data_IF_730618086292
#
_entry.id   IF_730618086292
#
_cell.length_a   1.000
_cell.length_b   1.000
_cell.length_c   1.000
_cell.angle_alpha   90.00
_cell.angle_beta   90.00
_cell.angle_gamma   90.00
#
_symmetry.space_group_name_H-M   'P 1'
#
loop_
_entity.id
_entity.type
_entity.pdbx_description
1 polymer ?
#
# COMPACT_ATOMS: atom_id res chain seq x y z
N UNK A 1 -9.25 35.71 -30.28
CA UNK A 1 -9.53 35.26 -29.34
C UNK A 1 -10.78 34.46 -28.75
N UNK A 2 -11.67 34.16 -29.86
CA UNK A 2 -12.82 33.27 -29.85
C UNK A 2 -12.27 31.31 -30.36
N UNK A 3 -11.45 31.30 -30.71
CA UNK A 3 -10.91 30.02 -31.10
C UNK A 3 -10.35 29.13 -30.30
N UNK A 4 -9.65 29.46 -29.44
CA UNK A 4 -9.27 28.47 -28.38
C UNK A 4 -10.45 27.84 -27.23
N UNK A 5 -11.57 28.19 -26.97
CA UNK A 5 -12.59 28.00 -25.76
C UNK A 5 -13.42 27.22 -26.78
N UNK A 6 -13.43 26.90 -27.82
CA UNK A 6 -14.15 25.67 -29.06
C UNK A 6 -13.34 24.23 -28.61
N UNK A 7 -12.22 24.41 -28.72
CA UNK A 7 -11.23 23.43 -28.63
C UNK A 7 -11.25 23.03 -27.17
N UNK A 8 -11.12 23.69 -25.63
CA UNK A 8 -10.92 22.47 -24.82
C UNK A 8 -12.67 22.68 -24.71
N UNK A 9 -13.99 22.80 -24.95
CA UNK A 9 -15.41 22.21 -24.80
C UNK A 9 -15.29 21.25 -25.51
N UNK A 10 -14.76 21.01 -26.88
CA UNK A 10 -14.70 20.19 -27.17
C UNK A 10 -13.91 18.53 -27.20
N UNK A 11 -12.85 19.12 -26.36
CA UNK A 11 -11.90 17.65 -25.80
C UNK A 11 -12.20 17.24 -24.85
N UNK A 12 -13.34 17.97 -24.01
CA UNK A 12 -14.01 17.32 -22.43
C UNK A 12 -15.05 16.99 -23.06
N UNK A 13 -15.79 17.37 -23.97
CA UNK A 13 -17.06 16.68 -24.15
C UNK A 13 -17.19 15.05 -25.17
N UNK A 14 -15.78 14.77 -25.67
CA UNK A 14 -15.98 13.46 -26.26
C UNK A 14 -15.70 12.78 -25.56
N UNK A 15 -14.60 12.47 -24.62
CA UNK A 15 -14.45 11.87 -23.78
C UNK A 15 -15.91 11.12 -23.02
N UNK A 16 -16.24 12.04 -22.36
CA UNK A 16 -17.66 12.21 -21.65
C UNK A 16 -18.73 11.37 -22.55
N UNK A 17 -18.89 12.19 -23.65
CA UNK A 17 -19.46 11.81 -24.67
C UNK A 17 -19.44 10.17 -25.05
N UNK A 18 -18.58 9.87 -25.05
CA UNK A 18 -17.78 7.74 -25.88
C UNK A 18 -18.15 7.16 -24.42
N UNK A 19 -17.54 7.41 -23.17
CA UNK A 19 -17.93 6.76 -22.18
C UNK A 19 -19.79 6.61 -21.84
N UNK A 20 -20.39 7.69 -21.62
CA UNK A 20 -22.38 7.58 -21.86
C UNK A 20 -22.56 7.21 -22.83
N UNK A 21 -21.75 6.95 -24.09
CA UNK A 21 -22.77 6.52 -25.19
C UNK A 21 -22.16 4.75 -25.09
N UNK A 22 -21.25 4.52 -24.52
CA UNK A 22 -20.86 3.02 -24.60
C UNK A 22 -22.14 2.58 -23.38
N UNK A 23 -22.06 3.07 -22.73
CA UNK A 23 -23.44 2.60 -21.24
C UNK A 23 -24.60 2.92 -21.52
N UNK A 24 -24.87 3.89 -22.97
CA UNK A 24 -26.24 3.37 -23.48
C UNK A 24 -26.28 2.29 -24.62
N UNK A 25 -25.57 2.39 -24.86
CA UNK A 25 -25.27 1.06 -26.11
C UNK A 25 -25.23 -0.27 -25.23
N UNK A 26 -24.17 -0.62 -23.74
CA UNK A 26 -24.67 -1.67 -23.34
C UNK A 26 -25.88 -1.67 -22.73
N UNK A 27 -26.59 -0.60 -22.12
CA UNK A 27 -27.93 -1.19 -21.80
C UNK A 27 -29.04 -1.27 -22.41
N UNK A 28 -28.77 -0.94 -23.37
CA UNK A 28 -29.44 -1.29 -24.68
C UNK A 28 -29.62 -2.98 -25.18
N UNK A 29 -28.01 -2.97 -25.46
CA UNK A 29 -27.90 -4.85 -25.79
C UNK A 29 -28.66 -5.84 -24.59
N UNK A 30 -28.16 -5.23 -23.06
CA UNK A 30 -28.92 -6.21 -21.95
C UNK A 30 -30.31 -6.19 -22.20
N UNK A 31 -31.24 -5.41 -22.19
CA UNK A 31 -32.34 -5.20 -22.68
C UNK A 31 -33.21 -5.68 -24.10
N UNK A 32 -32.40 -5.55 -24.71
CA UNK A 32 -32.50 -6.50 -25.84
C UNK A 32 -32.57 -8.46 -26.20
N UNK A 33 -31.60 -8.56 -25.09
CA UNK A 33 -31.06 -9.78 -24.61
C UNK A 33 -31.87 -10.29 -23.30
N UNK A 34 -33.28 -9.84 -22.62
CA UNK A 34 -33.64 -10.26 -21.56
C UNK A 34 -32.64 -10.00 -20.37
N UNK A 35 -31.49 -9.38 -20.26
CA UNK A 35 -30.95 -8.77 -18.90
C UNK A 35 -31.44 -7.90 -18.41
N UNK A 36 -30.73 -7.63 -16.97
CA UNK A 36 -31.49 -6.65 -16.28
C UNK A 36 -30.78 -5.21 -16.46
N UNK A 37 -31.22 -3.61 -16.63
CA UNK A 37 -30.69 -2.76 -16.41
C UNK A 37 -29.14 -2.53 -15.63
N UNK A 38 -28.46 -2.36 -16.43
CA UNK A 38 -26.85 -2.07 -15.81
C UNK A 38 -26.85 -1.15 -14.40
N UNK A 39 -28.04 -0.74 -14.23
CA UNK A 39 -28.34 0.44 -13.35
C UNK A 39 -29.67 -0.01 -12.18
N UNK A 40 -30.04 -1.26 -11.90
CA UNK A 40 -31.45 -1.30 -10.85
C UNK A 40 -30.90 -1.56 -9.69
N UNK A 41 -31.25 -0.88 -8.54
CA UNK A 41 -30.75 -0.97 -6.83
C UNK A 41 -31.77 -2.38 -6.39
N UNK A 42 -30.56 -3.24 -6.23
CA UNK A 42 -30.73 -3.98 -5.81
C UNK A 42 -31.58 -4.25 -4.46
N UNK A 43 -32.80 -4.62 -4.50
CA UNK A 43 -33.98 -4.71 -3.51
C UNK A 43 -33.44 -6.14 -2.78
N UNK A 44 -33.13 -6.10 -1.66
CA UNK A 44 -32.84 -7.02 -0.65
C UNK A 44 -34.19 -8.31 0.23
N UNK A 45 -33.73 -9.23 -0.18
CA UNK A 45 -34.88 -10.10 0.20
C UNK A 45 -35.22 -10.23 2.26
N UNK A 46 -36.63 -9.64 2.44
CA UNK A 46 -36.82 -9.31 3.68
C UNK A 46 -37.52 -8.50 4.37
N UNK A 47 -39.05 -8.45 4.46
CA UNK A 47 -39.61 -7.85 5.24
C UNK A 47 -40.85 -8.17 4.53
N UNK A 48 -42.07 -8.40 5.41
CA UNK A 48 -43.57 -8.57 4.94
C UNK A 48 -44.27 -7.63 4.90
N UNK A 49 -45.04 -7.94 3.46
CA UNK A 49 -46.70 -7.31 3.49
C UNK A 49 -47.44 -7.53 2.35
N UNK A 50 -48.42 -8.01 3.58
CA UNK A 50 -49.72 -9.11 2.62
C UNK A 50 -50.36 -8.20 2.12
N UNK A 51 -50.40 -9.12 0.29
CA UNK A 51 -52.00 -8.45 -0.23
C UNK A 51 -51.72 -9.42 -1.59
N UNK A 52 -52.21 -10.45 -2.27
CA UNK A 52 -53.40 -10.74 -2.44
C UNK A 52 -54.18 -10.99 -3.89
N UNK A 53 -54.18 -12.36 -4.15
CA UNK A 53 -54.98 -12.20 -5.81
C UNK A 53 -54.19 -13.01 -6.69
N UNK A 54 -54.78 -14.58 -7.26
CA UNK A 54 -55.07 -15.53 -8.24
C UNK A 54 -54.33 -15.08 -9.46
N UNK A 55 -53.95 -16.54 -9.50
CA UNK A 55 -54.08 -16.86 -11.27
C UNK A 55 -53.17 -18.15 -11.59
N UNK A 56 -53.29 -19.14 -11.54
CA UNK A 56 -52.67 -21.00 -12.15
C UNK A 56 -52.45 -20.55 -13.77
N UNK A 57 -51.18 -21.68 -13.51
CA UNK A 57 -50.80 -22.13 -15.26
C UNK A 57 -49.54 -22.86 -15.17
N UNK A 58 -49.83 -24.13 -14.83
CA UNK A 58 -49.00 -24.78 -15.33
C UNK A 58 -47.89 -24.77 -16.58
N UNK A 59 -46.72 -24.84 -16.53
CA UNK A 59 -46.36 -25.49 -17.87
C UNK A 59 -44.72 -25.50 -17.64
N UNK A 60 -44.64 -27.05 -17.91
CA UNK A 60 -43.31 -27.60 -17.61
C UNK A 60 -42.32 -27.37 -18.83
N UNK A 61 -41.29 -26.63 -18.40
CA UNK A 61 -40.16 -26.64 -19.64
C UNK A 61 -38.77 -26.74 -19.06
N UNK A 62 -38.56 -27.94 -19.12
CA UNK A 62 -37.33 -28.43 -19.11
C UNK A 62 -36.01 -27.65 -19.78
N UNK A 63 -35.31 -26.61 -19.38
CA UNK A 63 -34.37 -26.23 -20.29
C UNK A 63 -33.07 -26.22 -19.48
N UNK A 64 -32.40 -26.85 -19.65
CA UNK A 64 -30.63 -27.47 -19.50
C UNK A 64 -29.96 -25.94 -19.19
N UNK A 65 -29.70 -25.06 -18.71
CA UNK A 65 -28.78 -23.77 -18.36
C UNK A 65 -27.77 -24.42 -18.39
N UNK A 66 -26.82 -24.41 -19.04
CA UNK A 66 -25.13 -24.95 -19.04
C UNK A 66 -24.64 -23.64 -17.93
N UNK A 67 -24.64 -23.77 -17.07
CA UNK A 67 -24.06 -22.77 -15.76
C UNK A 67 -22.32 -22.74 -16.84
N UNK A 68 -22.54 -21.96 -17.55
CA UNK A 68 -21.58 -20.73 -17.85
C UNK A 68 -21.01 -20.11 -16.91
N UNK A 69 -20.33 -20.53 -16.15
CA UNK A 69 -19.62 -19.70 -14.58
C UNK A 69 -19.09 -18.39 -14.84
N UNK A 70 -19.93 -17.08 -15.20
CA UNK A 70 -19.54 -15.86 -15.66
C UNK A 70 -18.57 -15.46 -14.90
N UNK A 71 -17.06 -14.97 -15.07
CA UNK A 71 -15.66 -15.55 -14.21
C UNK A 71 -16.34 -13.82 -13.54
N UNK A 72 -16.27 -13.46 -12.70
CA UNK A 72 -16.35 -12.84 -11.60
C UNK A 72 -15.39 -11.52 -11.66
N UNK A 73 -15.53 -10.48 -12.73
CA UNK A 73 -14.15 -9.39 -13.19
C UNK A 73 -14.18 -8.38 -12.13
N UNK A 74 -15.27 -8.54 -11.38
CA UNK A 74 -15.44 -6.95 -10.40
C UNK A 74 -14.25 -6.48 -9.80
N UNK A 75 -14.03 -5.51 -9.53
CA UNK A 75 -13.38 -4.59 -8.69
C UNK A 75 -13.93 -4.43 -7.27
N UNK A 76 -13.12 -4.66 -6.17
CA UNK A 76 -14.27 -4.24 -5.13
C UNK A 76 -12.96 -3.37 -4.09
N UNK A 77 -14.02 -2.57 -3.14
CA UNK A 77 -13.04 -1.60 -2.57
C UNK A 77 -13.29 -1.85 -0.73
N UNK A 78 -12.32 -2.32 0.00
CA UNK A 78 -12.69 -2.74 1.31
C UNK A 78 -11.98 -1.51 2.22
N UNK A 79 -12.86 -0.92 3.24
CA UNK A 79 -12.20 -0.45 4.22
C UNK A 79 -12.01 -1.35 5.79
N UNK A 80 -10.60 -0.71 6.44
CA UNK A 80 -10.64 -1.25 7.17
C UNK A 80 -10.18 -0.35 8.47
N UNK A 81 -10.84 0.07 9.64
CA UNK A 81 -10.22 0.82 10.47
C UNK A 81 -9.97 0.06 12.02
N UNK A 82 -10.06 -1.13 11.99
CA UNK A 82 -9.41 -1.57 13.23
C UNK A 82 -8.13 -1.29 13.37
N UNK A 83 -7.77 -1.12 14.73
CA UNK A 83 -6.14 -1.12 15.03
C UNK A 83 -4.99 -1.49 14.32
N UNK A 84 -5.49 -3.01 14.03
CA UNK A 84 -4.95 -3.99 13.64
C UNK A 84 -5.23 -5.33 13.30
N UNK A 85 -5.49 -5.52 12.13
CA UNK A 85 -5.90 -6.56 11.10
C UNK A 85 -5.20 -7.05 9.97
N UNK A 86 -5.04 -8.50 9.72
CA UNK A 86 -4.21 -8.64 8.69
C UNK A 86 -5.17 -8.66 7.43
N UNK A 87 -4.92 -8.15 6.12
CA UNK A 87 -5.78 -8.04 4.94
C UNK A 87 -4.77 -9.11 4.36
N UNK A 88 -5.47 -10.38 3.34
CA UNK A 88 -4.71 -10.77 2.52
C UNK A 88 -5.20 -11.02 1.44
N UNK A 89 -5.12 -10.17 0.25
CA UNK A 89 -6.04 -10.13 -0.91
C UNK A 89 -5.33 -11.42 -1.57
N UNK A 90 -6.60 -11.63 -2.41
CA UNK A 90 -6.73 -13.26 -2.94
C UNK A 90 -5.47 -12.70 -4.08
N UNK A 91 -4.56 -13.10 -4.59
CA UNK A 91 -3.50 -13.30 -5.64
C UNK A 91 -3.20 -14.47 -6.50
N UNK A 92 -3.07 -14.41 -7.73
CA UNK A 92 -2.31 -15.38 -8.33
C UNK A 92 -0.91 -15.57 -8.68
N UNK A 93 -0.36 -14.92 -7.91
CA UNK A 93 0.80 -14.39 -7.79
C UNK A 93 1.42 -14.32 -6.51
N UNK A 94 2.40 -13.37 -6.42
CA UNK A 94 2.70 -12.77 -5.12
C UNK A 94 1.70 -12.66 -4.20
N UNK A 95 1.93 -13.03 -2.64
CA UNK A 95 0.87 -12.82 -1.39
C UNK A 95 1.50 -11.66 -0.56
N UNK A 96 0.26 -11.32 -0.33
CA UNK A 96 0.80 -9.90 0.65
C UNK A 96 -0.45 -9.86 1.62
N UNK A 97 0.09 -9.37 2.74
CA UNK A 97 -0.45 -8.85 4.12
C UNK A 97 -0.56 -7.24 4.57
N UNK A 98 -1.80 -6.69 4.31
CA UNK A 98 -1.96 -5.13 4.54
C UNK A 98 -2.54 -5.15 6.19
N UNK A 99 -1.90 -4.53 6.55
CA UNK A 99 -2.53 -3.61 8.35
C UNK A 99 -2.60 -2.56 8.39
N UNK A 100 -3.90 -1.99 8.73
CA UNK A 100 -3.87 -0.40 9.78
C UNK A 100 -2.79 -0.53 10.53
N UNK A 101 -2.25 -1.35 11.10
CA UNK A 101 -1.23 -1.35 12.25
C UNK A 101 -0.93 -0.62 13.21
N UNK A 102 -1.93 0.11 13.94
CA UNK A 102 -2.07 1.53 14.42
C UNK A 102 -1.61 1.03 16.29
N UNK A 103 -0.32 0.59 16.43
CA UNK A 103 0.31 0.08 17.37
C UNK A 103 0.10 0.82 18.75
N UNK A 104 0.58 2.21 18.27
CA UNK A 104 1.02 3.35 19.25
C UNK A 104 -0.34 3.83 19.81
N UNK A 105 -1.10 3.52 19.18
CA UNK A 105 -2.84 4.17 19.42
C UNK A 105 -3.03 3.45 21.20
N UNK A 106 -2.95 4.17 22.51
CA UNK A 106 -3.42 3.56 23.22
C UNK A 106 -5.24 3.25 24.10
N UNK A 107 -6.23 4.60 23.48
CA UNK A 107 -7.15 4.71 24.07
C UNK A 107 -8.43 3.49 23.16
N UNK A 108 -7.64 2.88 22.38
CA UNK A 108 -8.22 1.93 21.75
C UNK A 108 -9.13 2.83 20.40
N UNK A 109 -9.31 4.07 20.02
CA UNK A 109 -9.68 4.46 19.12
C UNK A 109 -8.84 4.71 17.87
N UNK A 110 -9.27 4.08 16.61
CA UNK A 110 -8.47 4.25 15.40
C UNK A 110 -8.57 5.72 15.09
N UNK A 111 -7.71 6.19 14.42
CA UNK A 111 -7.78 7.40 13.54
C UNK A 111 -7.22 7.18 12.53
N UNK A 112 -7.11 6.08 11.65
CA UNK A 112 -6.52 5.42 10.62
C UNK A 112 -7.84 4.51 10.10
N UNK A 113 -8.00 4.75 8.96
CA UNK A 113 -8.87 3.38 8.28
C UNK A 113 -7.64 3.24 6.99
N UNK A 114 -7.70 2.15 6.75
CA UNK A 114 -6.78 1.00 5.56
C UNK A 114 -8.14 1.11 4.40
N UNK A 115 -8.01 1.80 2.84
CA UNK A 115 -8.60 1.06 2.21
C UNK A 115 -7.52 0.06 1.09
N UNK A 116 -8.45 -0.59 0.74
CA UNK A 116 -7.76 -2.52 -0.50
C UNK A 116 -8.34 -2.21 -1.41
N UNK A 117 -7.60 -1.99 -2.84
CA UNK A 117 -8.97 -2.58 -3.62
C UNK A 117 -8.28 -3.92 -4.44
N UNK A 118 -9.58 -4.78 -4.25
CA UNK A 118 -8.99 -6.42 -4.61
C UNK A 118 -9.81 -6.52 -6.05
N UNK A 119 -9.32 -7.10 -7.13
CA UNK A 119 -9.76 -8.30 -7.92
C UNK A 119 -10.41 -9.06 -7.55
N UNK A 120 -11.72 -9.25 -8.06
CA UNK A 120 -12.17 -10.81 -8.07
C UNK A 120 -11.74 -11.77 -8.75
N UNK A 121 -11.01 -11.37 -9.73
CA UNK A 121 -10.50 -12.88 -10.27
C UNK A 121 -9.12 -12.81 -10.61
N UNK A 122 -8.87 -12.26 -9.24
CA UNK A 122 -6.76 -12.56 -8.66
C UNK A 122 -6.07 -11.85 -9.22
N UNK A 123 -6.30 -11.46 -10.76
CA UNK A 123 -5.03 -11.07 -11.09
C UNK A 123 -4.67 -9.57 -11.21
N UNK A 124 -3.46 -9.33 -10.66
CA UNK A 124 -2.96 -8.03 -11.06
C UNK A 124 -1.99 -8.05 -12.07
N UNK A 125 -1.44 -6.40 -12.77
CA UNK A 125 -0.79 -6.11 -13.49
C UNK A 125 0.17 -7.15 -13.66
N UNK A 126 1.09 -7.72 -12.67
CA UNK A 126 2.45 -8.23 -12.47
C UNK A 126 2.15 -9.39 -11.83
N UNK A 127 2.79 -10.84 -11.91
CA UNK A 127 2.76 -12.05 -11.12
C UNK A 127 3.60 -11.41 -9.60
N UNK A 128 3.92 -9.98 -9.51
CA UNK A 128 4.55 -9.65 -8.29
C UNK A 128 3.92 -8.30 -7.98
N UNK A 129 2.87 -8.06 -8.10
CA UNK A 129 2.02 -6.51 -8.29
C UNK A 129 1.54 -6.54 -7.36
N UNK A 130 0.84 -5.73 -6.16
CA UNK A 130 0.21 -5.62 -5.41
C UNK A 130 -0.77 -4.97 -5.35
N UNK A 131 -2.27 -5.55 -4.70
CA UNK A 131 -3.26 -4.47 -4.79
C UNK A 131 -3.02 -2.83 -4.29
N UNK A 132 -3.43 -2.32 -5.29
CA UNK A 132 -3.24 -0.79 -4.68
C UNK A 132 -4.35 -0.46 -3.30
N UNK A 133 -3.66 0.15 -2.63
CA UNK A 133 -4.18 0.74 -1.50
C UNK A 133 -4.18 2.05 -0.38
N UNK A 134 -4.63 2.43 0.59
CA UNK A 134 -4.42 3.89 0.46
C UNK A 134 -4.68 3.99 2.04
N UNK A 135 -4.26 4.46 2.99
CA UNK A 135 -4.81 5.05 4.21
C UNK A 135 -5.05 6.40 4.48
N UNK A 136 -6.13 6.28 4.48
CA UNK A 136 -6.57 7.86 5.83
C UNK A 136 -6.34 8.18 6.83
N UNK A 137 -6.01 8.91 7.63
CA UNK A 137 -5.42 9.23 8.85
C UNK A 137 -5.21 10.96 9.60
N UNK A 138 -5.56 10.80 10.83
CA UNK A 138 -5.35 12.07 11.23
C UNK A 138 -4.99 11.61 12.87
N UNK A 139 -3.52 11.99 13.43
CA UNK A 139 -3.36 11.65 14.59
C UNK A 139 -2.75 13.28 15.53
N UNK A 140 -3.56 12.93 16.65
CA UNK A 140 -2.32 14.22 17.57
C UNK A 140 -1.18 14.42 17.81
N UNK A 141 -0.26 14.99 18.19
CA UNK A 141 1.42 14.70 18.08
C UNK A 141 1.50 13.91 19.33
N UNK A 142 2.02 13.02 18.91
CA UNK A 142 2.18 11.60 20.05
C UNK A 142 3.32 12.62 21.17
N UNK A 143 3.78 11.57 22.27
CA UNK A 143 4.41 12.04 23.28
C UNK A 143 6.20 11.85 22.61
N UNK A 144 6.94 12.41 22.79
CA UNK A 144 8.58 12.43 22.38
C UNK A 144 8.60 11.04 22.66
N UNK A 145 8.55 9.92 23.73
CA UNK A 145 9.15 8.72 23.96
C UNK A 145 8.38 8.09 23.36
N UNK A 146 7.18 8.30 22.09
CA UNK A 146 6.80 7.32 21.77
C UNK A 146 6.06 7.98 20.44
N UNK A 147 6.16 8.79 19.65
CA UNK A 147 6.24 9.95 18.29
C UNK A 147 4.80 9.14 17.67
N UNK A 148 5.16 7.98 17.10
CA UNK A 148 4.60 7.13 15.86
C UNK A 148 3.11 6.54 16.89
N UNK A 149 1.77 6.64 16.02
CA UNK A 149 0.82 6.39 16.28
C UNK A 149 0.32 4.91 15.45
N UNK A 150 1.14 4.77 13.97
CA UNK A 150 0.72 3.86 13.64
C UNK A 150 1.68 3.47 12.28
N UNK A 151 1.97 2.18 11.81
CA UNK A 151 2.80 2.42 10.26
C UNK A 151 1.50 1.42 9.23
N UNK A 152 0.60 1.86 8.87
CA UNK A 152 0.14 0.88 8.19
C UNK A 152 0.66 0.56 6.69
N UNK A 153 0.66 -0.23 6.59
CA UNK A 153 1.66 -1.25 5.51
C UNK A 153 1.22 -2.75 4.94
N UNK A 154 2.12 -2.71 4.09
CA UNK A 154 2.17 -3.60 3.05
C UNK A 154 2.76 -5.15 3.56
N UNK A 155 3.07 -6.36 3.86
CA UNK A 155 4.43 -7.71 4.12
C UNK A 155 4.21 -8.27 2.79
N UNK A 156 4.86 -8.77 2.51
CA UNK A 156 5.32 -10.35 1.50
C UNK A 156 5.24 -11.21 2.42
N UNK A 157 4.21 -12.16 1.53
CA UNK A 157 3.90 -13.53 2.67
C UNK A 157 4.57 -14.54 2.29
N UNK A 158 5.15 -14.76 0.86
CA UNK A 158 5.89 -15.76 0.67
C UNK A 158 7.68 -15.56 0.30
N UNK A 159 8.45 -16.72 0.44
CA UNK A 159 9.66 -16.16 -0.26
C UNK A 159 10.70 -16.18 1.26
N UNK A 160 9.99 -15.57 2.57
CA UNK A 160 10.88 -15.46 3.32
C UNK A 160 10.83 -16.43 4.85
N UNK A 161 11.71 -16.69 5.89
CA UNK A 161 12.68 -16.07 5.97
C UNK A 161 14.08 -16.77 4.32
N UNK A 162 14.84 -16.06 3.90
CA UNK A 162 15.97 -16.21 3.38
C UNK A 162 17.55 -15.90 3.84
N UNK A 163 18.45 -16.25 3.79
CA UNK A 163 19.78 -15.60 3.95
C UNK A 163 20.27 -14.78 2.76
N UNK A 164 20.70 -13.81 3.57
CA UNK A 164 21.62 -12.79 2.37
C UNK A 164 22.42 -13.44 1.26
N UNK A 165 23.03 -14.54 1.94
CA UNK A 165 24.20 -15.01 0.65
C UNK A 165 23.25 -15.42 -0.74
N UNK A 166 21.81 -15.94 -0.26
CA UNK A 166 20.90 -16.72 -0.83
C UNK A 166 20.33 -15.60 -2.06
N UNK A 167 19.98 -14.65 -1.63
CA UNK A 167 19.14 -13.71 -2.72
C UNK A 167 19.94 -13.33 -3.63
N UNK A 168 19.65 -13.00 -5.00
CA UNK A 168 19.87 -12.74 -5.99
C UNK A 168 19.33 -11.16 -5.98
N UNK A 169 18.52 -10.42 -6.12
CA UNK A 169 17.46 -9.68 -6.35
C UNK A 169 16.68 -9.60 -5.21
N UNK A 170 16.26 -8.35 -4.94
CA UNK A 170 15.26 -7.86 -4.68
C UNK A 170 14.65 -6.34 -5.48
N UNK A 171 13.48 -6.85 -6.31
CA UNK A 171 13.59 -5.99 -7.58
C UNK A 171 11.75 -5.16 -6.94
N UNK A 172 12.17 -3.96 -6.67
CA UNK A 172 11.29 -2.78 -6.08
C UNK A 172 10.53 -1.94 -7.41
N UNK A 173 9.47 -2.00 -7.32
CA UNK A 173 8.64 -0.58 -8.55
C UNK A 173 7.35 -0.32 -7.46
N UNK A 174 7.50 1.59 -7.83
CA UNK A 174 7.07 1.57 -6.73
C UNK A 174 6.38 3.41 -7.16
N UNK A 175 5.02 3.09 -6.89
CA UNK A 175 4.97 4.86 -6.80
C UNK A 175 3.41 5.15 -5.87
N UNK A 176 3.95 6.16 -4.83
CA UNK A 176 3.33 6.58 -3.75
C UNK A 176 2.94 7.92 -3.60
N UNK A 177 1.68 8.03 -2.97
CA UNK A 177 1.70 10.04 -2.71
C UNK A 177 0.91 10.04 -1.61
N UNK A 178 1.45 11.45 -0.85
CA UNK A 178 0.84 11.76 -0.02
C UNK A 178 -0.35 12.74 -0.13
N UNK A 179 -1.35 13.14 0.66
CA UNK A 179 -2.48 14.25 0.07
C UNK A 179 -3.16 14.74 1.18
N UNK A 180 -3.27 15.94 1.28
CA UNK A 180 -4.36 16.59 2.06
C UNK A 180 -5.68 15.88 1.97
N UNK A 181 -6.59 15.94 2.90
CA UNK A 181 -7.85 15.34 2.83
C UNK A 181 -8.12 13.37 2.71
N UNK A 182 -8.97 13.19 2.16
CA UNK A 182 -9.90 12.02 2.52
C UNK A 182 -9.65 11.30 0.79
N UNK A 183 -9.22 12.30 0.05
CA UNK A 183 -8.83 11.50 -1.39
C UNK A 183 -7.89 11.31 -1.88
N UNK A 184 -7.90 10.29 -2.72
CA UNK A 184 -6.30 9.98 -3.67
C UNK A 184 -6.12 10.84 -4.42
N UNK A 185 -4.86 10.83 -4.56
CA UNK A 185 -4.15 11.53 -5.85
C UNK A 185 -3.09 10.94 -6.61
N UNK A 186 -2.60 10.42 -7.50
CA UNK A 186 -1.20 10.56 -8.39
C UNK A 186 -0.31 11.68 -8.36
N UNK A 187 -0.82 12.88 -7.61
CA UNK A 187 0.58 13.78 -7.66
C UNK A 187 0.39 14.80 -6.29
N UNK A 188 1.31 14.84 -5.87
CA UNK A 188 1.68 15.68 -4.15
C UNK A 188 1.60 17.21 -3.89
N UNK A 189 1.38 17.62 -3.33
CA UNK A 189 1.39 19.09 -3.18
C UNK A 189 1.90 19.25 -1.58
N UNK A 190 3.03 19.54 -2.18
CA UNK A 190 4.07 19.39 -0.58
C UNK A 190 3.62 20.91 0.09
N UNK A 191 3.34 22.00 -0.22
CA UNK A 191 2.82 23.27 0.45
C UNK A 191 1.57 22.77 0.86
N UNK A 192 1.03 22.40 0.50
CA UNK A 192 -0.39 21.75 0.95
C UNK A 192 0.08 21.20 2.62
N UNK A 193 0.76 19.60 2.54
CA UNK A 193 1.31 19.13 3.29
C UNK A 193 1.47 19.81 4.45
N UNK A 194 2.84 20.86 4.24
CA UNK A 194 3.17 21.39 5.37
C UNK A 194 2.49 22.30 5.35
N UNK A 195 0.86 22.80 5.45
CA UNK A 195 0.37 23.65 5.75
C UNK A 195 -0.73 22.87 6.49
N UNK A 196 -0.93 21.58 6.77
CA UNK A 196 -1.63 20.67 7.83
C UNK A 196 -0.87 20.60 8.88
N UNK A 197 0.97 20.68 8.72
CA UNK A 197 1.70 20.25 9.73
C UNK A 197 2.15 18.51 9.27
N UNK A 198 2.33 18.12 8.54
CA UNK A 198 2.30 16.49 7.60
C UNK A 198 3.33 15.86 8.86
N UNK A 199 3.55 15.71 9.73
CA UNK A 199 4.53 14.60 10.36
C UNK A 199 4.75 12.83 10.18
N UNK A 200 5.49 12.64 8.70
CA UNK A 200 5.24 11.14 8.58
C UNK A 200 6.59 10.39 7.62
N UNK A 201 6.65 9.33 7.53
CA UNK A 201 7.69 8.85 6.61
C UNK A 201 6.72 7.91 5.57
N UNK A 202 8.01 7.74 4.72
CA UNK A 202 7.52 6.59 3.16
C UNK A 202 8.52 5.64 3.36
N UNK A 203 8.43 4.02 3.92
CA UNK A 203 9.27 3.01 4.34
C UNK A 203 9.47 2.17 4.00
N UNK A 204 10.29 1.33 3.40
CA UNK A 204 10.40 -0.11 3.52
C UNK A 204 10.70 -0.51 5.06
N UNK A 205 10.39 -1.62 6.13
CA UNK A 205 11.11 -1.97 7.40
C UNK A 205 11.24 -3.40 6.49
N UNK A 206 12.51 -3.97 7.48
CA UNK A 206 13.04 -5.01 7.14
C UNK A 206 13.95 -5.60 8.64
N UNK A 207 13.58 -6.59 8.64
CA UNK A 207 14.62 -7.86 10.36
C UNK A 207 14.77 -8.76 9.95
N UNK A 208 16.14 -8.68 10.49
CA UNK A 208 17.29 -9.01 10.04
C UNK A 208 18.17 -10.26 11.22
N UNK A 209 18.67 -11.26 11.15
CA UNK A 209 19.09 -11.87 12.40
C UNK A 209 19.47 -12.83 12.13
N UNK A 210 20.98 -13.36 12.28
CA UNK A 210 21.34 -14.79 12.03
C UNK A 210 20.29 -15.76 12.55
N UNK A 211 19.29 -16.08 12.93
CA UNK A 211 18.56 -16.91 13.19
C UNK A 211 16.78 -16.89 13.00
N UNK A 212 16.96 -17.45 11.70
CA UNK A 212 15.76 -17.36 10.59
C UNK A 212 14.47 -17.32 11.18
N UNK A 213 14.28 -18.08 12.61
CA UNK A 213 12.73 -17.78 13.44
C UNK A 213 12.95 -15.56 13.91
N UNK A 214 13.94 -15.73 14.47
CA UNK A 214 13.98 -14.09 15.17
C UNK A 214 13.79 -13.19 13.98
N UNK A 215 14.49 -13.18 13.01
CA UNK A 215 14.36 -12.50 11.67
C UNK A 215 13.03 -12.06 11.55
N UNK A 216 11.85 -12.90 11.38
CA UNK A 216 10.51 -12.71 11.45
C UNK A 216 10.22 -12.18 12.65
N UNK A 217 10.46 -11.51 13.41
CA UNK A 217 10.04 -10.99 14.62
C UNK A 217 10.39 -9.55 14.76
N UNK A 218 9.73 -8.41 14.42
CA UNK A 218 9.73 -7.10 14.74
C UNK A 218 10.43 -6.67 16.02
N UNK A 219 10.24 -7.28 16.82
CA UNK A 219 10.84 -6.73 18.57
C UNK A 219 11.96 -7.53 19.03
N UNK A 220 12.00 -8.87 18.40
CA UNK A 220 13.31 -9.82 18.70
C UNK A 220 14.77 -10.05 17.88
N UNK A 221 13.95 -9.22 16.35
CA UNK A 221 15.54 -9.80 15.12
C UNK A 221 16.60 -8.65 15.58
N UNK A 222 18.01 -8.86 15.62
CA UNK A 222 19.18 -8.66 15.94
C UNK A 222 19.08 -7.11 14.94
N UNK A 223 18.68 -7.01 13.76
CA UNK A 223 18.86 -6.06 13.02
C UNK A 223 17.25 -5.68 12.86
N UNK A 224 17.23 -3.90 12.25
CA UNK A 224 16.07 -3.42 10.96
C UNK A 224 16.92 -2.67 10.39
N UNK A 225 16.80 -2.71 9.13
CA UNK A 225 16.98 -1.85 7.81
C UNK A 225 15.86 -1.36 7.36
N UNK A 226 15.71 0.32 7.22
CA UNK A 226 14.77 0.38 6.31
C UNK A 226 15.45 1.38 5.68
N UNK A 227 14.68 1.81 4.38
CA UNK A 227 14.63 2.04 3.23
C UNK A 227 13.56 3.40 2.98
N UNK A 228 13.98 4.20 3.52
CA UNK A 228 12.76 5.82 3.25
C UNK A 228 12.88 6.42 2.50
N UNK A 229 11.81 6.81 1.32
CA UNK A 229 11.75 7.19 0.26
C UNK A 229 11.00 8.50 0.22
N UNK A 230 10.56 9.09 1.57
CA UNK A 230 9.73 10.51 2.09
C UNK A 230 10.06 10.57 3.78
N UNK A 231 10.55 12.35 3.79
CA UNK A 231 9.79 12.00 5.17
C UNK A 231 9.46 13.63 5.11
N UNK A 232 8.58 13.66 5.99
CA UNK A 232 7.84 14.90 6.06
C UNK A 232 7.76 15.76 7.40
N UNK A 233 8.05 16.59 7.96
CA UNK A 233 8.22 17.33 9.22
C UNK A 233 8.97 17.12 9.66
N UNK A 234 9.20 18.20 10.96
CA UNK A 234 10.27 18.27 12.02
C UNK A 234 10.59 17.44 13.08
N UNK A 235 9.31 16.70 13.28
CA UNK A 235 9.28 15.23 14.45
C UNK A 235 9.33 14.13 13.95
N UNK A 236 9.66 14.04 12.57
CA UNK A 236 9.78 12.63 11.49
C UNK A 236 11.54 12.84 11.70
N UNK A 237 12.60 11.84 12.00
CA UNK A 237 13.80 11.24 12.07
C UNK A 237 14.01 10.33 11.70
N UNK A 238 15.46 9.82 11.56
CA UNK A 238 15.98 8.50 11.47
C UNK A 238 16.65 8.34 13.21
N UNK A 239 16.76 7.05 13.06
CA UNK A 239 17.81 6.42 14.02
C UNK A 239 18.68 6.69 13.90
N UNK A 240 19.50 7.55 15.25
CA UNK A 240 21.14 8.46 14.50
C UNK A 240 21.35 9.23 14.19
N UNK A 241 20.30 10.04 13.48
CA UNK A 241 20.16 11.29 13.08
C UNK A 241 21.12 12.51 14.02
N UNK A 242 20.48 12.49 15.32
CA UNK A 242 21.40 13.47 16.08
C UNK A 242 22.51 13.23 16.58
N UNK A 243 22.81 11.41 16.77
CA UNK A 243 24.37 11.01 17.38
C UNK A 243 25.27 11.27 16.47
N UNK A 244 24.91 10.69 14.85
CA UNK A 244 26.04 10.25 14.17
C UNK A 244 25.28 11.28 12.68
N UNK A 245 24.29 11.89 12.11
CA UNK A 245 24.00 11.82 11.17
C UNK A 245 24.05 11.55 10.06
N UNK A 246 24.37 11.41 8.87
CA UNK A 246 24.59 10.96 7.55
C UNK A 246 26.42 9.89 7.93
N UNK A 247 26.29 8.61 7.88
CA UNK A 247 27.54 8.14 7.79
C UNK A 247 27.87 7.37 6.78
N UNK A 248 27.18 7.51 5.64
CA UNK A 248 27.66 6.94 4.30
C UNK A 248 26.44 7.58 3.45
N UNK A 249 26.78 7.44 1.58
CA UNK A 249 26.28 7.93 0.72
C UNK A 249 26.05 6.77 -0.54
N UNK A 250 24.80 6.33 -1.00
CA UNK A 250 24.87 5.24 -1.89
C UNK A 250 23.97 6.18 -2.85
N UNK A 251 24.10 5.64 -4.50
CA UNK A 251 23.68 6.58 -5.51
C UNK A 251 22.93 5.01 -6.46
N UNK A 252 21.80 4.65 -6.09
CA UNK A 252 21.28 3.60 -6.52
C UNK A 252 19.93 3.99 -7.93
N UNK A 253 20.80 3.73 -9.13
CA UNK A 253 19.91 3.95 -10.28
C UNK A 253 19.37 5.81 -10.27
N UNK A 254 20.38 6.48 -9.76
CA UNK A 254 20.15 7.80 -9.47
C UNK A 254 18.95 8.40 -8.69
N UNK A 255 18.81 7.95 -8.02
CA UNK A 255 18.55 8.16 -6.28
C UNK A 255 19.51 7.94 -5.17
N UNK A 256 19.39 9.00 -4.65
CA UNK A 256 21.19 9.07 -3.79
C UNK A 256 19.96 8.98 -2.33
N UNK A 257 20.75 7.84 -1.58
CA UNK A 257 20.42 7.49 -0.64
C UNK A 257 21.11 7.99 0.71
N UNK A 258 21.05 8.46 1.89
CA UNK A 258 22.10 8.62 2.88
C UNK A 258 21.89 7.55 4.11
N UNK A 259 22.69 6.94 4.57
CA UNK A 259 23.23 5.66 5.59
C UNK A 259 23.04 6.61 6.57
N UNK A 260 21.85 6.76 7.55
CA UNK A 260 21.79 6.62 9.18
C UNK A 260 21.82 5.23 9.93
N UNK A 261 22.82 5.42 11.22
CA UNK A 261 22.89 4.29 11.89
C UNK A 261 22.40 4.63 13.77
N UNK A 262 22.23 3.77 14.34
CA UNK A 262 21.72 3.76 15.74
C UNK A 262 20.92 2.27 16.07
N UNK A 263 20.37 2.67 17.92
CA UNK A 263 19.96 1.71 18.32
C UNK A 263 18.28 2.19 18.67
N UNK A 264 17.71 1.29 18.81
CA UNK A 264 15.92 1.35 18.68
C UNK A 264 16.34 1.26 20.26
N UNK A 265 14.92 1.22 21.04
CA UNK A 265 14.30 0.42 22.11
C UNK A 265 14.80 -0.77 22.50
N UNK A 266 14.35 -1.51 21.57
CA UNK A 266 14.81 -3.03 22.13
C UNK A 266 16.38 -3.68 21.59
N UNK A 267 17.29 -2.27 21.42
CA UNK A 267 18.27 -2.61 21.38
C UNK A 267 19.42 -2.99 20.03
N UNK A 268 18.35 -2.75 19.86
CA UNK A 268 18.30 -3.35 17.87
C UNK A 268 19.35 -2.55 17.37
N UNK A 269 20.12 -3.14 16.29
CA UNK A 269 21.19 -2.22 15.21
C UNK A 269 20.24 -2.09 14.21
N UNK A 270 19.94 -0.37 13.86
CA UNK A 270 18.53 -0.22 12.99
C UNK A 270 19.82 0.99 12.00
N UNK A 271 19.97 0.42 10.38
CA UNK A 271 20.01 1.39 9.96
C UNK A 271 18.97 1.48 8.65
N UNK A 272 19.41 3.17 8.14
CA UNK A 272 17.81 4.02 7.62
C UNK A 272 19.03 4.14 6.27
N UNK A 273 18.51 3.53 5.46
CA UNK A 273 19.05 4.27 4.17
C UNK A 273 17.47 5.54 3.62
N UNK A 274 17.74 6.87 4.02
CA UNK A 274 16.68 7.76 3.81
C UNK A 274 17.61 8.47 2.02
N UNK A 275 15.93 8.85 1.45
CA UNK A 275 16.43 9.17 -0.31
C UNK A 275 16.66 10.69 0.02
N UNK A 276 17.88 11.73 -0.35
CA UNK A 276 17.87 12.95 -0.50
C UNK A 276 17.04 13.66 -0.48
N UNK A 277 16.01 13.13 -1.78
CA UNK A 277 15.05 13.82 -2.07
C UNK A 277 13.70 13.07 -1.97
N UNK A 278 12.13 13.45 -1.82
CA UNK A 278 11.20 12.69 -1.65
C UNK A 278 11.05 12.08 -2.77
N UNK A 279 11.34 10.87 -2.85
CA UNK A 279 10.83 9.74 -4.10
C UNK A 279 9.81 9.19 -3.98
N UNK A 280 8.88 9.59 -4.78
CA UNK A 280 7.30 9.35 -4.95
C UNK A 280 6.97 7.83 -6.06
N UNK A 281 8.05 8.08 -6.87
CA UNK A 281 8.33 7.02 -7.74
C UNK A 281 9.71 6.28 -7.61
N UNK A 282 9.94 5.06 -7.30
CA UNK A 282 11.15 4.25 -7.70
C UNK A 282 11.06 3.33 -8.44
N UNK A 283 12.23 2.83 -9.16
CA UNK A 283 12.51 1.27 -9.60
C UNK A 283 13.91 0.55 -9.50
N UNK A 284 14.11 -0.21 -8.84
CA UNK A 284 15.31 -0.89 -8.62
C UNK A 284 15.43 -2.13 -7.84
N UNK A 285 16.87 -2.86 -7.96
CA UNK A 285 16.92 -3.81 -6.68
C UNK A 285 17.72 -3.18 -5.35
N UNK A 286 16.93 -3.21 -4.82
CA UNK A 286 17.18 -3.06 -3.22
C UNK A 286 18.19 -3.85 -2.24
N UNK A 287 18.59 -5.33 -2.86
CA UNK A 287 19.40 -6.41 -2.63
C UNK A 287 20.47 -5.13 -2.19
N UNK A 288 21.13 -4.22 -3.45
CA UNK A 288 22.22 -3.37 -3.03
C UNK A 288 22.79 -2.89 -2.22
N UNK A 289 21.33 -1.70 -1.54
CA UNK A 289 21.53 -1.11 -0.15
C UNK A 289 21.70 -2.14 0.80
N UNK A 290 21.43 -3.33 0.47
CA UNK A 290 22.09 -4.38 1.99
C UNK A 290 23.26 -5.23 1.53
N UNK A 291 23.73 -5.01 0.50
CA UNK A 291 24.75 -5.59 0.26
C UNK A 291 25.85 -4.10 0.87
N UNK A 292 25.88 -3.05 0.56
CA UNK A 292 26.77 -2.28 1.04
C UNK A 292 26.61 -2.40 2.37
N UNK A 293 25.84 -3.01 3.20
CA UNK A 293 26.17 -3.02 4.37
C UNK A 293 26.85 -4.34 4.97
N UNK A 294 26.54 -5.20 4.20
CA UNK A 294 27.41 -6.78 4.80
C UNK A 294 28.42 -7.33 3.90
N UNK A 295 28.51 -6.27 2.93
CA UNK A 295 30.50 -6.53 1.90
C UNK A 295 31.33 -5.39 2.32
N UNK A 296 30.77 -4.33 2.48
CA UNK A 296 31.54 -3.12 2.59
C UNK A 296 32.19 -2.22 4.17
N UNK A 297 31.58 -3.35 5.55
CA UNK A 297 31.93 -2.97 6.50
C UNK A 297 32.52 -4.45 7.51
N UNK A 298 33.37 -4.26 8.64
CA UNK A 298 34.14 -5.07 9.41
C UNK A 298 33.58 -5.32 10.49
N UNK A 299 32.91 -4.29 10.93
CA UNK A 299 32.71 -3.59 12.44
C UNK A 299 31.12 -4.55 12.80
N UNK A 300 31.46 -5.30 14.04
CA UNK A 300 30.46 -6.25 14.50
C UNK A 300 28.85 -6.43 14.81
N UNK A 301 28.37 -4.63 14.38
CA UNK A 301 27.60 -3.94 14.54
C UNK A 301 26.48 -4.06 13.24
N UNK A 302 27.31 -4.39 12.15
CA UNK A 302 26.64 -4.49 10.54
C UNK A 302 26.30 -5.87 10.66
N UNK A 303 25.16 -5.80 9.82
CA UNK A 303 24.49 -7.48 9.30
C UNK A 303 25.91 -8.32 8.19
N UNK A 304 25.55 -9.52 8.93
CA UNK A 304 26.45 -10.54 7.69
C UNK A 304 25.87 -11.16 6.06
N UNK A 305 26.42 -11.42 5.53
CA UNK A 305 25.72 -12.07 4.52
C UNK A 305 24.96 -13.38 4.74
N UNK A 306 25.41 -14.15 5.98
CA UNK A 306 24.95 -15.56 6.53
C UNK A 306 23.56 -15.08 7.21
N UNK A 307 23.64 -13.84 7.43
CA UNK A 307 21.79 -13.56 8.25
C UNK A 307 21.05 -13.45 7.70
N UNK A 308 19.71 -14.08 7.96
CA UNK A 308 18.21 -14.12 6.91
C UNK A 308 17.84 -13.05 7.02
N UNK A 309 17.13 -12.20 5.89
CA UNK A 309 15.80 -11.62 6.29
C UNK A 309 14.97 -12.32 6.22
N UNK A 310 14.24 -12.24 7.03
CA UNK A 310 12.82 -12.47 7.64
C UNK A 310 11.43 -12.10 7.96
N UNK A 311 11.90 -10.66 7.58
CA UNK A 311 10.64 -9.68 7.08
C UNK A 311 10.72 -8.51 6.46
N UNK A 312 9.86 -8.17 5.73
CA UNK A 312 10.00 -7.22 4.43
C UNK A 312 8.62 -6.57 4.28
N UNK A 313 8.48 -5.57 4.82
CA UNK A 313 6.86 -4.87 4.55
C UNK A 313 6.87 -2.97 3.70
N UNK A 314 6.38 -2.55 3.39
CA UNK A 314 6.41 -1.09 2.55
C UNK A 314 4.92 -0.63 3.33
N UNK A 315 4.83 0.30 3.90
CA UNK A 315 4.02 1.38 4.25
C UNK A 315 4.70 2.77 4.71
N UNK A 316 3.83 3.22 5.77
CA UNK A 316 4.48 4.62 6.19
C UNK A 316 4.06 5.00 7.56
N UNK A 317 4.69 5.52 8.71
CA UNK A 317 4.86 5.60 9.40
C UNK A 317 4.16 7.40 10.35
N UNK A 318 3.13 6.96 10.85
CA UNK A 318 2.02 8.02 11.12
C UNK A 318 2.48 8.67 12.32
N UNK A 319 2.78 10.01 12.25
CA UNK A 319 3.41 10.78 13.69
C UNK A 319 1.88 11.59 13.94
N UNK A 320 1.79 12.78 12.75
CA UNK A 320 0.59 13.67 13.22
C UNK A 320 0.53 14.17 12.34
N UNK A 321 -0.85 15.17 12.05
CA UNK A 321 -1.18 16.16 11.12
C UNK A 321 -2.67 17.09 11.84
N UNK A 322 -2.44 18.52 11.33
CA UNK A 322 -3.31 18.95 11.93
C UNK A 322 -4.75 18.69 11.22
N UNK A 323 -4.77 18.15 10.16
CA UNK A 323 -5.95 17.34 9.37
C UNK A 323 -5.72 16.57 9.08
N UNK A 324 -7.18 15.66 8.28
CA UNK A 324 -6.34 14.26 7.67
C UNK A 324 -5.55 14.63 6.41
N UNK A 325 -4.89 13.61 6.52
CA UNK A 325 -4.36 13.00 5.37
C UNK A 325 -4.67 12.04 4.86
N UNK A 326 -4.04 11.56 3.41
CA UNK A 326 -4.05 10.01 2.72
C UNK A 326 -2.85 9.49 2.00
N UNK A 327 -2.49 8.65 2.81
CA UNK A 327 -1.29 7.77 2.06
C UNK A 327 -1.73 7.06 1.13
N UNK A 328 -1.59 7.04 -0.04
CA UNK A 328 -1.81 6.40 -1.86
C UNK A 328 -1.01 5.72 -2.14
N UNK A 329 -0.88 4.35 -2.20
CA UNK A 329 -0.06 3.18 -3.08
C UNK A 329 -0.48 2.72 -4.31
N UNK A 330 -0.97 3.48 -5.29
CA UNK A 330 -1.63 2.98 -6.53
C UNK A 330 -0.94 1.76 -7.27
N UNK A 331 0.60 2.07 -7.24
CA UNK A 331 1.60 1.21 -7.90
C UNK A 331 2.79 0.82 -6.96
N UNK A 332 2.35 -0.79 -6.90
CA UNK A 332 3.70 -1.52 -5.93
C UNK A 332 3.95 -3.00 -6.58
N UNK A 333 5.07 -2.84 -6.85
CA UNK A 333 5.43 -4.51 -7.13
C UNK A 333 6.88 -4.83 -6.23
N UNK A 334 6.90 -6.47 -5.50
CA UNK A 334 7.95 -6.62 -5.14
C UNK A 334 7.95 -8.22 -5.76
N UNK A 335 9.26 -8.12 -5.88
CA UNK A 335 10.09 -9.57 -6.11
C UNK A 335 11.30 -9.96 -5.40
N UNK A 336 11.55 -11.07 -4.43
CA UNK A 336 12.21 -11.09 -3.98
C UNK A 336 12.90 -12.53 -4.42
N UNK A 337 14.12 -11.91 -4.74
CA UNK A 337 14.72 -13.80 -5.89
C UNK A 337 15.88 -14.45 -4.95
N UNK A 338 15.72 -15.65 -4.66
CA UNK A 338 16.88 -16.64 -4.35
C UNK A 338 16.88 -17.76 -5.02
#
# INVERSE_FOLDING_TARGET
MAFRWIVNAGLVAIPVGTTLGVLFGIDAQRQASGEPPLFTPTSTPGSGGSSGGSGGGDSTGGGGGSSGSVSDNGIVNSQYCQLSYGVSPPSKGENYTLNPNQWGVEDGVSGLCLNVTTFNNETYPTNTSAPAWSATWKYAQGPETQPVWAFPNIMVDDGLPVALSDLSAIDFDLLWTYTVGNTTSTSMDTSALDGVSLNANVAIDMFLDANATKSSNSSGAEYEIMVWFGRFGDSTYTIGNTTLGVIDTYNLNGTEFDLYYGKNGNDQNVFTWLTAETTSRFTGDLLKLITELTMNNTADYYPSGTDYLGYFSFGSEAYFADDYVTFNVPELSIDIQS
#
